data_IF_785814476292
#
_entry.id   IF_785814476292
#
_cell.length_a   1.000
_cell.length_b   1.000
_cell.length_c   1.000
_cell.angle_alpha   90.00
_cell.angle_beta   90.00
_cell.angle_gamma   90.00
#
_symmetry.space_group_name_H-M   'P 1'
#
loop_
_entity.id
_entity.type
_entity.pdbx_description
1 polymer ?
#
# COMPACT_ATOMS: atom_id res chain seq x y z
N UNK A 1 -2.57 -9.73 8.31
CA UNK A 1 -4.21 -9.78 7.56
C UNK A 1 -5.62 -9.77 8.36
N UNK A 2 -5.44 -8.79 8.93
CA UNK A 2 -6.79 -8.75 9.97
C UNK A 2 -7.44 -7.85 10.38
N UNK A 3 -7.57 -6.54 9.93
CA UNK A 3 -8.45 -5.61 10.17
C UNK A 3 -8.82 -4.76 8.74
N UNK A 4 -8.36 -4.18 7.86
CA UNK A 4 -8.92 -3.55 6.83
C UNK A 4 -9.86 -4.88 6.02
N UNK A 5 -8.93 -5.89 5.60
CA UNK A 5 -9.95 -6.97 4.66
C UNK A 5 -10.77 -7.49 5.71
N UNK A 6 -10.90 -7.65 6.95
CA UNK A 6 -11.92 -7.71 7.73
C UNK A 6 -13.63 -7.01 7.60
N UNK A 7 -13.33 -5.74 7.41
CA UNK A 7 -13.92 -4.55 7.50
C UNK A 7 -14.26 -4.41 5.89
N UNK A 8 -13.73 -4.83 4.97
CA UNK A 8 -14.48 -5.09 3.01
C UNK A 8 -14.98 -6.49 3.08
N UNK A 9 -14.67 -7.40 4.10
CA UNK A 9 -15.46 -8.96 3.67
C UNK A 9 -17.06 -8.48 4.24
N UNK A 10 -16.75 -8.23 5.69
CA UNK A 10 -18.07 -7.71 6.76
C UNK A 10 -18.83 -7.47 5.89
N UNK A 11 -18.32 -5.65 5.18
CA UNK A 11 -19.26 -5.15 4.46
C UNK A 11 -19.46 -5.19 3.09
N UNK A 12 -18.88 -6.46 2.56
CA UNK A 12 -19.29 -6.78 1.09
C UNK A 12 -18.47 -5.98 0.47
N UNK A 13 -17.33 -5.83 0.29
CA UNK A 13 -16.87 -4.07 -0.38
C UNK A 13 -15.71 -4.79 -0.96
N UNK A 14 -15.39 -6.40 -0.81
CA UNK A 14 -14.08 -6.22 -2.02
C UNK A 14 -14.23 -6.23 -3.16
N UNK A 15 -12.60 -5.91 -3.90
CA UNK A 15 -12.85 -5.88 -5.59
C UNK A 15 -11.42 -7.32 -5.41
N UNK A 16 -12.69 -8.77 -5.78
CA UNK A 16 -12.20 -10.11 -6.38
C UNK A 16 -11.38 -9.86 -7.92
N UNK A 17 -10.24 -10.06 -7.90
CA UNK A 17 -9.34 -10.50 -8.72
C UNK A 17 -9.13 -12.13 -8.83
N UNK A 18 -10.14 -12.08 -9.80
CA UNK A 18 -10.30 -13.59 -10.33
C UNK A 18 -9.30 -14.19 -11.90
N UNK A 19 -8.91 -15.42 -11.50
CA UNK A 19 -8.12 -15.95 -12.68
C UNK A 19 -8.33 -17.25 -12.74
N UNK A 20 -8.76 -17.80 -14.00
CA UNK A 20 -9.06 -19.37 -14.27
C UNK A 20 -10.20 -19.41 -15.18
N UNK A 21 -11.08 -20.35 -15.43
CA UNK A 21 -11.74 -20.43 -16.77
C UNK A 21 -13.25 -19.61 -16.48
N UNK A 22 -13.74 -19.33 -17.81
CA UNK A 22 -15.13 -18.08 -17.40
C UNK A 22 -16.57 -19.08 -16.75
N UNK A 23 -16.29 -20.47 -17.04
CA UNK A 23 -17.33 -21.23 -16.85
C UNK A 23 -17.43 -21.22 -14.87
N UNK A 24 -16.33 -21.56 -14.46
CA UNK A 24 -15.73 -21.57 -13.02
C UNK A 24 -16.30 -20.46 -12.59
N UNK A 25 -15.70 -18.88 -12.93
CA UNK A 25 -16.35 -17.70 -12.67
C UNK A 25 -17.26 -17.18 -12.47
N UNK A 26 -18.73 -18.20 -13.68
CA UNK A 26 -19.70 -17.46 -13.82
C UNK A 26 -20.90 -18.42 -12.32
N UNK A 27 -20.16 -19.56 -12.22
CA UNK A 27 -20.31 -20.58 -11.04
C UNK A 27 -20.25 -19.95 -9.85
N UNK A 28 -19.28 -19.50 -9.71
CA UNK A 28 -18.99 -18.69 -8.49
C UNK A 28 -19.36 -17.19 -8.09
N UNK A 29 -20.27 -16.47 -9.31
CA UNK A 29 -20.73 -14.90 -9.28
C UNK A 29 -21.55 -14.48 -7.96
N UNK A 30 -22.23 -15.12 -7.49
CA UNK A 30 -23.42 -15.44 -6.47
C UNK A 30 -22.52 -15.05 -5.38
N UNK A 31 -21.48 -15.97 -5.27
CA UNK A 31 -20.61 -16.29 -3.89
C UNK A 31 -19.96 -14.32 -3.56
N UNK A 32 -19.27 -13.87 -5.42
CA UNK A 32 -18.46 -12.95 -5.51
C UNK A 32 -19.37 -11.41 -5.03
N UNK A 33 -21.07 -11.57 -5.30
CA UNK A 33 -21.82 -10.93 -5.39
C UNK A 33 -22.08 -10.13 -4.17
N UNK A 34 -21.90 -11.72 -3.02
CA UNK A 34 -21.70 -11.23 -1.49
C UNK A 34 -20.72 -10.64 -1.31
N UNK A 35 -19.51 -10.97 -1.09
CA UNK A 35 -18.58 -10.72 -0.65
C UNK A 35 -17.94 -9.24 -0.98
N UNK A 36 -17.68 -8.92 -2.18
CA UNK A 36 -17.63 -7.77 -2.79
C UNK A 36 -18.62 -6.87 -3.91
N UNK A 37 -18.06 -5.63 -4.04
CA UNK A 37 -18.82 -4.73 -4.98
C UNK A 37 -18.11 -4.90 -6.06
N UNK A 38 -16.84 -5.49 -6.82
CA UNK A 38 -16.39 -5.91 -8.32
C UNK A 38 -16.11 -7.15 -8.04
N UNK A 39 -16.60 -7.66 -9.24
CA UNK A 39 -15.31 -8.75 -9.27
C UNK A 39 -14.90 -9.10 -10.86
N UNK A 40 -13.99 -8.99 -11.11
CA UNK A 40 -13.28 -9.11 -12.51
C UNK A 40 -12.59 -10.74 -13.07
N UNK A 41 -12.93 -11.44 -14.16
CA UNK A 41 -12.00 -12.97 -14.45
C UNK A 41 -11.40 -11.62 -15.17
N UNK A 42 -9.65 -11.96 -14.85
CA UNK A 42 -8.56 -11.40 -15.09
C UNK A 42 -8.33 -12.11 -16.75
N UNK A 43 -8.26 -13.17 -16.43
CA UNK A 43 -7.78 -14.20 -18.02
C UNK A 43 -7.86 -15.56 -17.09
N UNK A 44 -6.44 -16.58 -17.31
CA UNK A 44 -6.60 -17.81 -16.94
C UNK A 44 -5.46 -18.40 -16.03
N UNK A 45 -5.36 -18.89 -15.16
CA UNK A 45 -5.12 -19.61 -14.15
C UNK A 45 -3.95 -18.49 -13.10
N UNK A 46 -3.41 -18.08 -12.52
CA UNK A 46 -3.03 -17.34 -11.81
C UNK A 46 -3.03 -16.00 -12.10
N UNK A 47 -3.81 -15.60 -12.86
CA UNK A 47 -3.80 -13.97 -13.57
C UNK A 47 -3.93 -12.82 -12.42
N UNK A 48 -5.41 -13.10 -11.95
CA UNK A 48 -5.91 -12.83 -10.53
C UNK A 48 -4.74 -12.74 -9.82
N UNK A 49 -4.05 -13.16 -8.90
CA UNK A 49 -2.70 -13.07 -8.44
C UNK A 49 -1.59 -12.44 -8.96
N UNK A 50 -1.44 -12.39 -9.94
CA UNK A 50 -0.45 -11.12 -10.74
C UNK A 50 -1.31 -9.80 -10.92
N UNK A 51 -2.23 -9.60 -10.76
CA UNK A 51 -3.27 -8.51 -10.74
C UNK A 51 -2.90 -8.02 -9.26
N UNK A 52 -3.33 -8.74 -8.67
CA UNK A 52 -2.96 -8.54 -7.05
C UNK A 52 -1.20 -8.07 -6.99
N UNK A 53 -0.42 -8.47 -6.95
CA UNK A 53 0.76 -8.16 -6.97
C UNK A 53 1.51 -7.05 -7.91
N UNK A 54 0.25 -6.53 -9.16
CA UNK A 54 0.59 -5.14 -9.72
C UNK A 54 0.05 -4.25 -8.57
N UNK A 55 -0.96 -4.36 -7.88
CA UNK A 55 -1.73 -3.47 -7.42
C UNK A 55 -0.59 -2.85 -6.19
N UNK A 56 0.04 -4.30 -5.39
CA UNK A 56 1.09 -4.00 -4.18
C UNK A 56 1.98 -3.27 -4.98
N UNK A 57 2.67 -3.50 -6.38
CA UNK A 57 3.51 -2.22 -6.80
C UNK A 57 3.40 -0.95 -6.53
N UNK A 58 1.57 -0.92 -7.01
CA UNK A 58 1.63 0.53 -7.10
C UNK A 58 0.75 1.19 -5.56
N UNK A 59 0.67 0.51 -4.79
CA UNK A 59 -0.14 1.13 -3.19
C UNK A 59 1.05 1.14 -2.87
N UNK A 60 1.94 0.48 -2.24
CA UNK A 60 3.46 0.34 -1.76
C UNK A 60 4.35 1.30 -2.05
N UNK A 61 4.55 1.55 -3.21
CA UNK A 61 5.62 2.38 -4.06
C UNK A 61 4.83 4.12 -3.82
N UNK A 62 3.30 3.96 -3.91
CA UNK A 62 2.45 5.42 -3.56
C UNK A 62 3.08 5.46 -1.87
N UNK A 63 2.85 5.18 -1.17
CA UNK A 63 3.16 5.35 0.17
C UNK A 63 4.36 5.70 0.75
N UNK A 64 5.42 4.97 0.03
CA UNK A 64 6.66 5.64 0.20
C UNK A 64 7.38 6.47 -0.42
N UNK A 65 6.82 7.08 -1.88
CA UNK A 65 7.06 8.28 -2.53
C UNK A 65 6.24 9.48 -1.99
N UNK A 66 4.83 9.10 -1.54
CA UNK A 66 3.97 9.89 -0.72
C UNK A 66 4.86 10.61 0.40
N UNK A 67 5.72 9.54 1.67
CA UNK A 67 6.50 9.33 2.56
C UNK A 67 7.36 10.61 2.63
N UNK A 68 8.19 10.19 1.61
CA UNK A 68 9.69 11.01 0.90
C UNK A 68 9.03 12.43 0.82
N UNK A 69 8.34 13.03 0.00
CA UNK A 69 7.48 14.15 -0.80
C UNK A 69 7.36 14.85 1.01
N UNK A 70 6.80 14.42 1.69
CA UNK A 70 5.95 14.86 3.36
C UNK A 70 7.18 15.13 4.10
N UNK A 71 8.27 14.36 3.88
CA UNK A 71 9.53 14.36 4.80
C UNK A 71 10.16 16.04 4.08
N UNK A 72 10.24 15.53 3.00
CA UNK A 72 10.99 16.53 1.77
C UNK A 72 10.09 18.38 2.91
N UNK A 73 8.76 18.07 1.96
CA UNK A 73 8.40 19.52 2.76
C UNK A 73 8.17 19.49 4.05
N UNK A 74 8.50 19.34 4.74
CA UNK A 74 8.47 18.97 6.71
C UNK A 74 9.80 19.41 7.21
N UNK A 75 10.92 19.44 6.29
CA UNK A 75 12.23 19.60 6.48
C UNK A 75 12.51 20.66 5.62
N UNK A 76 11.69 21.52 4.65
CA UNK A 76 11.93 22.52 3.88
C UNK A 76 11.12 23.80 4.62
N UNK A 77 10.37 23.24 6.11
CA UNK A 77 9.62 24.44 6.90
C UNK A 77 7.84 24.49 6.69
N UNK A 78 7.47 23.58 5.68
CA UNK A 78 6.59 23.64 5.28
C UNK A 78 5.67 22.81 6.42
N UNK A 79 3.89 23.15 6.44
CA UNK A 79 2.85 22.92 7.34
C UNK A 79 2.41 21.60 6.78
N UNK A 80 2.73 20.24 7.16
CA UNK A 80 2.47 19.20 6.50
C UNK A 80 0.78 18.85 5.93
N UNK A 81 -0.03 19.60 7.15
CA UNK A 81 -1.72 19.50 7.09
C UNK A 81 -1.99 20.29 5.65
N UNK A 82 -1.28 21.56 5.43
CA UNK A 82 -1.53 22.56 4.42
C UNK A 82 -1.28 21.61 3.48
N UNK A 83 0.64 21.28 3.40
CA UNK A 83 0.82 20.22 2.14
C UNK A 83 -0.60 19.34 1.66
N UNK A 84 -0.59 18.69 2.40
CA UNK A 84 -1.88 17.45 2.26
C UNK A 84 -3.32 18.36 1.34
N UNK A 85 -3.49 19.51 2.09
CA UNK A 85 -4.66 20.40 1.57
C UNK A 85 -4.84 20.47 0.79
N UNK A 86 -3.82 20.89 0.09
CA UNK A 86 -2.93 21.91 -0.86
C UNK A 86 -3.04 21.06 -2.42
N UNK A 87 -2.24 19.59 -2.00
CA UNK A 87 -2.06 18.61 -3.14
C UNK A 87 -2.57 17.57 -3.60
N UNK A 88 -3.67 17.38 -2.48
CA UNK A 88 -4.80 15.90 -2.73
C UNK A 88 -5.92 16.20 -3.55
N UNK A 89 -5.95 17.40 -4.21
CA UNK A 89 -7.38 17.43 -5.58
C UNK A 89 -6.73 17.61 -6.79
N UNK A 90 -5.34 17.69 -6.75
CA UNK A 90 -4.61 17.35 -7.97
C UNK A 90 -3.94 16.18 -8.35
N UNK A 91 -2.96 16.22 -9.60
CA UNK A 91 -2.74 14.76 -9.95
C UNK A 91 -1.78 13.87 -8.87
N UNK A 92 -1.33 14.70 -7.90
CA UNK A 92 -0.83 14.00 -6.63
C UNK A 92 -1.52 13.27 -5.72
N UNK A 93 -2.90 13.63 -5.83
CA UNK A 93 -3.84 12.72 -5.06
C UNK A 93 -3.92 11.55 -5.48
N UNK A 94 -4.45 10.90 -3.95
CA UNK A 94 -4.74 9.69 -4.31
C UNK A 94 -5.67 9.01 -3.12
N UNK A 95 -6.15 7.74 -3.35
CA UNK A 95 -6.84 6.72 -2.02
C UNK A 95 -5.62 6.52 -1.02
N UNK A 96 -4.35 6.54 -1.31
CA UNK A 96 -3.18 6.37 -0.62
C UNK A 96 -2.98 7.63 0.31
N UNK A 97 -2.75 8.71 -0.51
CA UNK A 97 -2.14 9.61 -0.06
C UNK A 97 -3.73 10.23 1.09
N UNK A 98 -5.04 9.83 0.81
CA UNK A 98 -5.94 10.48 1.63
C UNK A 98 -5.71 9.34 2.77
N UNK A 99 -5.91 8.29 2.87
CA UNK A 99 -5.55 7.06 4.10
C UNK A 99 -4.18 7.22 4.98
N UNK A 100 -2.93 7.95 4.33
CA UNK A 100 -2.11 7.68 5.28
C UNK A 100 -1.68 8.72 5.63
N UNK A 101 -1.24 10.04 4.74
CA UNK A 101 -1.15 11.18 5.51
C UNK A 101 -1.72 11.78 6.40
N UNK A 102 -3.11 11.71 6.89
CA UNK A 102 -3.61 12.02 8.23
C UNK A 102 -3.09 11.13 9.34
N UNK A 103 -2.86 10.11 9.04
CA UNK A 103 -2.32 9.10 10.22
C UNK A 103 -1.16 9.62 10.70
N UNK A 104 -0.38 9.96 9.22
CA UNK A 104 1.20 9.79 9.68
C UNK A 104 1.15 11.29 10.44
N UNK A 105 0.63 12.40 10.12
CA UNK A 105 0.61 13.58 10.73
C UNK A 105 0.36 13.36 11.91
N UNK A 106 -0.67 12.50 12.35
CA UNK A 106 -1.08 12.33 14.13
C UNK A 106 -0.52 11.95 14.53
N UNK A 107 0.80 11.17 13.98
CA UNK A 107 1.97 9.65 14.49
C UNK A 107 1.09 8.53 15.25
N UNK A 108 -0.37 8.44 14.27
CA UNK A 108 -0.96 7.05 14.64
C UNK A 108 -0.48 5.90 13.95
N UNK A 109 0.18 4.69 14.63
CA UNK A 109 0.66 3.97 13.39
C UNK A 109 0.15 2.88 13.72
N UNK A 110 -0.85 3.09 14.87
CA UNK A 110 -1.90 1.61 15.03
C UNK A 110 -2.46 0.62 13.42
N UNK A 111 -2.20 -0.42 13.47
CA UNK A 111 -1.66 -1.23 12.11
C UNK A 111 -3.78 -1.44 12.11
N UNK A 112 -3.68 -0.95 10.79
CA UNK A 112 -5.40 -1.40 9.83
C UNK A 112 -4.19 -2.09 8.97
N UNK A 113 -2.84 -2.67 8.25
CA UNK A 113 -2.49 -3.11 7.87
C UNK A 113 -0.67 -3.21 7.80
N UNK A 114 0.32 -4.32 8.96
CA UNK A 114 1.23 -3.77 9.29
C UNK A 114 2.14 -4.21 8.46
N UNK A 115 3.33 -3.43 8.57
CA UNK A 115 4.32 -3.52 7.20
C UNK A 115 4.70 -4.54 7.38
N UNK A 116 4.63 -5.57 7.89
CA UNK A 116 5.29 -7.14 7.68
C UNK A 116 4.46 -8.05 6.79
N UNK A 117 3.44 -7.31 6.29
CA UNK A 117 1.87 -7.60 5.41
C UNK A 117 2.88 -7.35 4.15
N UNK A 118 3.07 -6.04 4.05
CA UNK A 118 3.53 -5.61 3.12
C UNK A 118 5.34 -5.67 2.38
N UNK A 119 5.96 -6.09 3.76
CA UNK A 119 7.25 -6.83 3.33
C UNK A 119 7.11 -8.20 2.68
N UNK A 120 6.33 -8.58 3.15
CA UNK A 120 5.80 -10.32 2.78
C UNK A 120 5.21 -10.40 0.89
N UNK A 121 4.65 -9.25 0.91
CA UNK A 121 3.79 -9.04 -0.16
C UNK A 121 4.95 -8.07 -1.61
N UNK A 122 5.58 -7.36 -1.12
CA UNK A 122 6.38 -6.73 -2.15
C UNK A 122 7.71 -7.72 -2.43
N UNK A 123 8.08 -9.00 -1.52
CA UNK A 123 8.94 -9.87 -1.25
C UNK A 123 8.07 -10.97 -2.59
N UNK A 124 7.20 -11.63 -2.58
CA UNK A 124 6.66 -12.31 -3.45
C UNK A 124 6.43 -11.34 -4.47
N UNK A 125 6.22 -9.81 -4.84
CA UNK A 125 6.34 -9.02 -6.17
C UNK A 125 8.27 -9.50 -6.98
N UNK A 126 9.03 -8.90 -6.13
CA UNK A 126 10.15 -9.17 -6.83
C UNK A 126 10.80 -10.57 -6.72
N UNK A 127 10.45 -11.95 -6.32
CA UNK A 127 10.48 -12.91 -6.61
C UNK A 127 9.94 -12.99 -8.08
N UNK A 128 8.53 -13.07 -8.17
CA UNK A 128 7.88 -13.46 -9.27
C UNK A 128 8.19 -12.51 -10.64
N UNK A 129 8.77 -11.32 -10.46
CA UNK A 129 9.28 -10.33 -11.69
C UNK A 129 10.20 -10.86 -11.98
N UNK A 130 11.32 -11.36 -11.32
CA UNK A 130 12.43 -11.76 -11.30
C UNK A 130 12.13 -13.28 -11.71
N UNK A 131 11.60 -14.07 -11.81
CA UNK A 131 10.97 -15.55 -12.46
C UNK A 131 10.85 -15.75 -13.89
N UNK A 132 10.56 -14.22 -14.26
CA UNK A 132 9.62 -13.83 -15.65
C UNK A 132 10.86 -12.61 -16.37
N UNK A 133 11.55 -12.84 -15.63
CA UNK A 133 12.86 -11.54 -16.24
C UNK A 133 12.32 -9.93 -16.18
N UNK A 134 11.38 -10.08 -15.86
CA UNK A 134 10.80 -8.21 -15.73
C UNK A 134 11.41 -7.29 -14.46
N UNK A 135 12.30 -6.24 -14.65
CA UNK A 135 13.39 -5.50 -13.96
C UNK A 135 12.26 -4.69 -13.35
N UNK A 136 12.13 -4.53 -12.32
CA UNK A 136 11.31 -3.31 -11.00
C UNK A 136 12.24 -2.75 -10.00
N UNK A 137 12.82 -1.56 -10.70
CA UNK A 137 13.87 -1.36 -9.68
C UNK A 137 13.25 -0.53 -8.49
N UNK A 138 12.41 0.33 -9.07
CA UNK A 138 11.96 1.20 -7.69
C UNK A 138 10.95 0.33 -6.57
N UNK A 139 10.38 -1.18 -6.89
CA UNK A 139 9.74 -1.89 -5.76
C UNK A 139 10.94 -3.03 -5.65
N UNK A 140 12.09 -2.63 -5.94
CA UNK A 140 13.31 -3.59 -5.50
C UNK A 140 14.05 -2.73 -4.32
N UNK A 141 14.31 -1.10 -4.70
CA UNK A 141 14.60 -0.42 -3.64
C UNK A 141 13.18 -0.05 -2.42
N UNK A 142 12.33 -0.72 -2.85
CA UNK A 142 10.69 -0.67 -1.56
C UNK A 142 11.32 -1.49 -0.72
N UNK A 143 11.66 -2.53 -1.31
CA UNK A 143 12.31 -4.17 -0.03
C UNK A 143 13.34 -4.07 0.34
N UNK A 144 14.51 -2.81 0.13
CA UNK A 144 15.64 -2.60 1.40
C UNK A 144 15.11 -1.43 2.05
N UNK A 145 14.23 -1.03 1.74
CA UNK A 145 13.50 0.40 3.03
C UNK A 145 12.63 -0.69 3.81
N UNK A 146 11.98 -1.19 3.47
CA UNK A 146 11.47 -2.35 4.62
C UNK A 146 11.85 -3.39 5.28
N UNK A 147 12.71 -3.75 4.39
CA UNK A 147 13.58 -4.51 5.25
C UNK A 147 14.87 -3.77 6.64
N UNK A 148 15.02 -2.41 6.17
CA UNK A 148 15.49 -1.68 7.03
C UNK A 148 14.78 -1.62 8.12
N UNK A 149 13.13 -0.93 8.20
CA UNK A 149 12.60 -0.73 8.78
C UNK A 149 12.21 -1.89 10.16
N UNK A 150 11.85 -3.60 9.44
CA UNK A 150 12.25 -4.67 9.77
C UNK A 150 13.02 -4.84 10.95
N UNK A 151 14.74 -4.46 10.76
CA UNK A 151 15.55 -4.14 11.90
C UNK A 151 15.46 -3.35 12.72
N UNK A 152 14.89 -2.11 11.99
CA UNK A 152 14.43 -0.81 13.62
C UNK A 152 13.04 -1.61 14.08
N UNK A 153 12.66 -2.71 14.10
CA UNK A 153 11.33 -2.92 14.60
C UNK A 153 10.08 -2.24 14.63
N UNK A 154 9.97 -1.76 13.27
CA UNK A 154 8.39 -0.86 13.02
C UNK A 154 7.74 -2.39 12.38
N UNK A 155 7.71 -3.46 12.26
CA UNK A 155 6.62 -5.05 11.50
C UNK A 155 5.61 -4.51 11.50
N UNK A 156 5.25 -4.00 12.91
CA UNK A 156 3.78 -4.57 13.37
C UNK A 156 3.11 -2.74 13.64
N UNK A 157 3.84 -1.77 12.68
CA UNK A 157 3.34 -0.69 12.79
C UNK A 157 2.55 -0.90 11.54
N UNK A 158 1.79 0.01 11.73
CA UNK A 158 1.07 0.49 10.05
C UNK A 158 1.63 0.50 8.90
N UNK A 159 1.41 0.45 7.72
CA UNK A 159 2.25 0.53 6.48
C UNK A 159 2.57 2.08 6.14
N UNK A 160 1.85 2.96 6.96
CA UNK A 160 1.42 4.10 6.74
C UNK A 160 3.18 4.34 7.89
N UNK A 161 3.44 3.83 8.28
CA UNK A 161 5.09 4.10 9.10
C UNK A 161 6.04 3.83 8.30
N UNK A 162 6.06 3.79 7.06
CA UNK A 162 7.07 3.58 5.93
C UNK A 162 7.69 5.17 5.98
N UNK A 163 6.95 5.60 6.83
CA UNK A 163 7.77 7.45 6.53
C UNK A 163 8.82 7.71 7.66
N UNK A 164 8.80 6.46 8.63
CA UNK A 164 9.57 6.63 9.69
C UNK A 164 11.39 6.43 8.94
N UNK A 165 11.49 5.53 7.71
CA UNK A 165 12.78 5.43 7.44
C UNK A 165 13.01 6.60 6.33
N UNK A 166 12.34 7.43 5.86
CA UNK A 166 12.84 8.66 5.49
C UNK A 166 12.94 10.02 6.96
N UNK A 167 12.05 10.11 7.32
CA UNK A 167 12.17 10.79 8.84
C UNK A 167 13.68 10.55 9.51
N UNK A 168 14.17 9.47 9.69
CA UNK A 168 15.23 8.98 10.06
C UNK A 168 16.48 9.67 9.55
N UNK A 169 16.47 9.36 8.09
CA UNK A 169 17.76 9.60 6.85
C UNK A 169 17.34 11.43 6.86
N UNK A 170 16.27 12.50 7.08
CA UNK A 170 16.43 13.63 6.98
C UNK A 170 16.68 14.22 8.67
N UNK A 171 16.73 13.14 9.50
CA UNK A 171 16.24 14.24 10.95
C UNK A 171 15.00 15.15 11.04
N UNK A 172 14.19 14.54 10.72
CA UNK A 172 12.69 15.69 10.53
C UNK A 172 11.57 14.75 11.01
N UNK A 173 10.53 14.94 11.79
CA UNK A 173 9.41 14.14 11.76
C UNK A 173 8.53 15.06 11.62
N UNK A 174 7.61 14.01 10.76
CA UNK A 174 6.47 14.61 9.90
C UNK A 174 4.87 14.45 10.95
N UNK A 175 4.58 15.39 11.57
CA UNK A 175 3.83 16.04 12.67
C UNK A 175 2.99 17.24 12.56
N UNK A 176 2.18 17.07 12.93
CA UNK A 176 1.01 18.94 13.22
C UNK A 176 2.07 19.32 14.20
N UNK A 177 1.96 20.87 13.81
CA UNK A 177 2.62 21.82 13.89
C UNK A 177 1.13 22.35 14.72
N UNK A 178 2.57 22.61 15.89
CA UNK A 178 1.55 23.00 17.42
C UNK A 178 1.16 24.53 17.76
#
# INVERSE_FOLDING_TARGET
MKILQKTEVINGTLAIMAGGDQKDFDAMKEYFDILGNSALLIGGPGSGSVTKLANQVIVNNTIAVVSEAFVLATKAGADPEKVYQAIRGGLAGSAVLDAKIPMIIERNFKPGGPIRINHKDIKNVVNTAHSIDVPIPYTAQLYEILQTLKIHGHMEDDHGGIVQYFEELANVEVKKLS
#
